data_IF_974922804500
#
_entry.id   IF_974922804500
#
_cell.length_a   1.000
_cell.length_b   1.000
_cell.length_c   1.000
_cell.angle_alpha   90.00
_cell.angle_beta   90.00
_cell.angle_gamma   90.00
#
_symmetry.space_group_name_H-M   'P 1'
#
loop_
_entity.id
_entity.type
_entity.pdbx_description
1 polymer ?
#
# COMPACT_ATOMS: atom_id res chain seq x y z
N UNK A 1 16.75 -9.86 -10.23
CA UNK A 1 16.26 -8.62 -11.36
C UNK A 1 16.69 -8.99 -12.38
N UNK A 2 17.87 -9.59 -12.30
CA UNK A 2 18.11 -9.32 -14.03
C UNK A 2 17.42 -10.65 -15.17
N UNK A 3 16.68 -11.59 -14.13
CA UNK A 3 15.99 -12.74 -14.62
C UNK A 3 14.73 -11.56 -15.67
N UNK A 4 13.87 -10.83 -15.20
CA UNK A 4 12.89 -9.87 -16.10
C UNK A 4 13.37 -9.21 -17.20
N UNK A 5 12.47 -8.59 -17.57
CA UNK A 5 12.52 -8.13 -19.20
C UNK A 5 13.29 -6.55 -18.51
N UNK A 6 14.09 -5.87 -19.58
CA UNK A 6 14.74 -4.99 -19.47
C UNK A 6 14.16 -3.62 -18.77
N UNK A 7 12.70 -3.26 -18.94
CA UNK A 7 11.74 -2.27 -18.94
C UNK A 7 11.68 -2.36 -17.15
N UNK A 8 11.18 -3.74 -16.93
CA UNK A 8 11.07 -3.86 -15.52
C UNK A 8 12.08 -3.90 -15.27
N UNK A 9 13.60 -4.71 -14.87
CA UNK A 9 14.47 -4.62 -14.61
C UNK A 9 15.24 -2.92 -14.22
N UNK A 10 14.60 -2.05 -15.13
CA UNK A 10 15.10 -0.58 -14.97
C UNK A 10 13.95 0.32 -14.00
N UNK A 11 13.00 -0.41 -13.43
CA UNK A 11 12.24 0.62 -12.68
C UNK A 11 12.36 -0.21 -11.49
N UNK A 12 12.49 -1.41 -11.30
CA UNK A 12 12.15 -1.96 -10.34
C UNK A 12 13.74 -2.72 -9.47
N UNK A 13 13.80 -3.03 -8.22
CA UNK A 13 15.08 -3.10 -7.49
C UNK A 13 14.96 -4.82 -7.41
N UNK A 14 13.45 -5.58 -6.73
CA UNK A 14 13.29 -6.84 -6.31
C UNK A 14 11.90 -6.23 -6.67
N UNK A 15 11.02 -7.81 -6.79
CA UNK A 15 9.90 -7.94 -7.05
C UNK A 15 9.76 -9.82 -6.26
N UNK A 16 9.56 -9.53 -5.16
CA UNK A 16 9.04 -10.75 -3.93
C UNK A 16 7.82 -10.93 -4.00
N UNK A 17 7.63 -12.49 -3.35
CA UNK A 17 6.82 -13.12 -3.30
C UNK A 17 6.47 -13.98 -1.70
N UNK A 18 5.03 -13.08 -1.43
CA UNK A 18 4.89 -12.87 -0.06
C UNK A 18 4.02 -14.29 0.37
N UNK A 19 4.61 -15.64 0.84
CA UNK A 19 4.11 -16.91 0.58
C UNK A 19 3.04 -16.97 2.03
N UNK A 20 3.27 -16.35 3.18
CA UNK A 20 2.97 -16.46 4.37
C UNK A 20 3.07 -14.73 5.04
N UNK A 21 1.64 -14.61 4.85
CA UNK A 21 1.91 -13.42 5.62
C UNK A 21 1.23 -13.46 6.53
N UNK A 22 1.16 -12.72 7.70
CA UNK A 22 0.60 -12.62 9.12
C UNK A 22 0.42 -11.31 9.71
N UNK A 23 -1.09 -11.16 9.57
CA UNK A 23 -1.62 -9.40 10.20
C UNK A 23 -2.23 -9.75 11.27
N UNK A 24 -1.86 -8.99 12.27
CA UNK A 24 -2.40 -8.88 13.85
C UNK A 24 -3.40 -7.41 13.82
N UNK A 25 -4.95 -7.86 13.57
CA UNK A 25 -5.45 -6.36 13.74
C UNK A 25 -6.39 -6.06 14.73
N UNK A 26 -5.76 -5.04 15.64
CA UNK A 26 -6.24 -4.54 16.78
C UNK A 26 -7.57 -3.98 16.60
N UNK A 27 -9.01 -4.40 17.46
CA UNK A 27 -10.07 -3.58 17.36
C UNK A 27 -10.07 -2.46 18.19
N UNK A 28 -10.21 -1.41 17.96
CA UNK A 28 -9.53 0.42 18.40
C UNK A 28 -11.30 0.72 18.74
N UNK A 29 -12.14 0.67 17.93
CA UNK A 29 -13.51 1.29 18.45
C UNK A 29 -14.27 0.98 17.01
N UNK A 30 -15.59 1.46 16.92
CA UNK A 30 -15.70 1.49 15.85
C UNK A 30 -17.07 2.71 15.41
N UNK A 31 -17.45 3.14 14.86
CA UNK A 31 -18.00 4.55 14.29
C UNK A 31 -19.07 4.08 13.66
N UNK A 32 -20.45 4.72 13.61
CA UNK A 32 -21.86 4.81 12.61
C UNK A 32 -21.94 5.76 11.25
N UNK A 33 -21.65 5.26 10.70
CA UNK A 33 -22.28 6.08 9.25
C UNK A 33 -21.43 7.37 9.31
N UNK A 34 -20.84 7.87 9.82
CA UNK A 34 -19.38 8.85 9.27
C UNK A 34 -18.08 8.42 10.09
N UNK A 35 -17.10 8.54 9.68
CA UNK A 35 -15.84 8.43 10.07
C UNK A 35 -15.49 9.21 11.59
N UNK A 36 -14.95 8.66 12.45
CA UNK A 36 -14.72 9.33 13.73
C UNK A 36 -13.53 9.91 13.52
N UNK A 37 -13.53 11.10 13.86
CA UNK A 37 -12.27 11.94 14.17
C UNK A 37 -11.55 11.72 15.49
N UNK A 38 -12.56 11.07 16.27
CA UNK A 38 -12.07 10.83 17.51
C UNK A 38 -10.46 10.63 17.67
N UNK A 39 -9.96 10.93 18.62
CA UNK A 39 -8.64 10.40 19.37
C UNK A 39 -8.70 8.99 19.42
N UNK A 40 -7.95 8.24 19.35
CA UNK A 40 -7.72 6.40 19.75
C UNK A 40 -8.15 6.03 21.25
N UNK A 41 -7.81 7.21 21.95
CA UNK A 41 -7.86 7.30 23.43
C UNK A 41 -9.31 6.84 23.75
N UNK A 42 -9.92 8.18 23.33
CA UNK A 42 -11.56 8.30 23.13
C UNK A 42 -12.14 7.20 22.96
N UNK A 43 -12.10 6.64 21.47
CA UNK A 43 -12.49 4.65 20.98
C UNK A 43 -12.55 3.94 22.05
N UNK A 44 -11.04 3.85 22.45
CA UNK A 44 -11.11 2.67 23.45
C UNK A 44 -11.67 3.30 24.27
N UNK A 45 -12.46 4.08 25.37
CA UNK A 45 -13.45 4.02 26.48
C UNK A 45 -14.70 3.41 25.76
N UNK A 46 -15.09 3.66 24.37
CA UNK A 46 -16.34 3.51 23.88
C UNK A 46 -16.29 1.64 24.27
N UNK A 47 -15.10 0.93 23.93
CA UNK A 47 -14.95 -0.57 24.24
C UNK A 47 -15.00 -0.95 25.74
N UNK A 48 -15.66 -0.17 26.34
CA UNK A 48 -15.72 -0.15 28.01
C UNK A 48 -14.42 -0.90 28.62
N UNK A 49 -13.25 -1.13 27.80
CA UNK A 49 -12.14 -1.70 28.62
C UNK A 49 -11.37 -1.10 29.73
N UNK A 50 -12.13 -0.45 30.24
CA UNK A 50 -11.50 0.12 31.78
C UNK A 50 -9.97 0.50 31.64
N UNK A 51 -9.21 0.90 32.89
CA UNK A 51 -7.92 0.89 32.52
C UNK A 51 -6.77 -0.14 31.46
N UNK A 52 -7.71 -1.47 31.21
CA UNK A 52 -6.54 -1.82 30.48
C UNK A 52 -5.40 -1.48 29.17
N UNK A 53 -4.45 -2.32 29.62
CA UNK A 53 -3.55 -1.66 28.37
C UNK A 53 -3.43 -2.90 27.43
N UNK A 54 -4.49 -3.31 26.81
CA UNK A 54 -5.10 -4.13 26.02
C UNK A 54 -5.71 -4.04 24.91
N UNK A 55 -5.76 -3.98 23.68
CA UNK A 55 -7.27 -4.33 22.64
C UNK A 55 -7.62 -5.37 22.53
N UNK A 56 -8.85 -5.95 21.91
CA UNK A 56 -8.93 -7.08 21.33
C UNK A 56 -8.60 -7.06 20.29
N UNK A 57 -7.80 -8.13 19.48
CA UNK A 57 -7.22 -8.48 18.55
C UNK A 57 -7.08 -9.30 17.69
N UNK A 58 -7.36 -9.78 16.51
CA UNK A 58 -7.08 -11.27 15.49
C UNK A 58 -6.29 -11.09 14.86
N UNK A 59 -5.30 -12.51 14.54
CA UNK A 59 -4.54 -12.97 13.60
C UNK A 59 -5.44 -13.65 12.66
N UNK A 60 -4.80 -12.67 11.20
CA UNK A 60 -5.17 -13.53 10.05
C UNK A 60 -4.18 -13.90 9.07
N UNK A 61 -4.01 -14.74 8.36
CA UNK A 61 -3.11 -14.69 7.12
C UNK A 61 -3.56 -14.68 5.83
N UNK A 62 -2.17 -14.43 5.35
CA UNK A 62 -2.81 -14.00 3.78
C UNK A 62 -1.87 -14.24 2.85
N UNK A 63 -1.06 -13.50 1.68
CA UNK A 63 -0.49 -13.99 0.87
C UNK A 63 -0.01 -12.54 0.18
N UNK A 64 0.63 -11.98 -0.61
CA UNK A 64 0.95 -11.03 -1.31
C UNK A 64 2.42 -10.69 -1.94
N UNK A 65 2.57 -9.63 -2.86
CA UNK A 65 3.60 -9.24 -3.77
C UNK A 65 4.27 -8.01 -3.35
N UNK A 66 5.54 -7.98 -2.92
CA UNK A 66 6.52 -6.87 -2.81
C UNK A 66 6.92 -6.66 -4.06
N UNK A 67 6.90 -4.88 -4.09
CA UNK A 67 7.66 -4.67 -5.25
C UNK A 67 8.55 -3.65 -4.92
N UNK A 68 9.62 -3.82 -4.59
CA UNK A 68 11.33 -2.60 -4.55
C UNK A 68 11.07 -2.55 -6.02
N UNK A 69 10.78 -0.69 -5.47
CA UNK A 69 11.29 0.34 -6.95
C UNK A 69 12.99 0.46 -6.68
N UNK A 70 13.35 0.73 -7.85
CA UNK A 70 14.73 1.18 -8.33
C UNK A 70 14.92 2.99 -7.75
N UNK A 71 16.00 2.92 -6.67
CA UNK A 71 15.33 4.18 -5.89
C UNK A 71 16.09 5.11 -6.87
N UNK A 72 17.12 4.86 -7.68
CA UNK A 72 17.89 6.10 -8.42
C UNK A 72 16.40 6.35 -9.69
N UNK A 73 15.87 5.50 -10.21
CA UNK A 73 14.86 5.94 -11.00
C UNK A 73 13.79 6.70 -10.76
N UNK A 74 13.17 6.44 -9.45
CA UNK A 74 11.84 7.29 -8.78
C UNK A 74 12.78 8.51 -8.91
N UNK A 75 13.98 8.74 -8.08
CA UNK A 75 14.27 9.84 -7.78
C UNK A 75 14.77 11.04 -8.79
N UNK A 76 15.44 10.34 -9.93
CA UNK A 76 15.43 10.66 -10.61
C UNK A 76 13.69 11.16 -11.79
N UNK A 77 12.80 10.20 -11.87
CA UNK A 77 11.54 10.92 -12.46
C UNK A 77 10.64 12.29 -11.29
N UNK A 78 11.04 11.72 -9.93
CA UNK A 78 10.64 12.66 -9.29
C UNK A 78 11.21 14.27 -9.61
N UNK A 79 12.14 14.37 -10.26
CA UNK A 79 13.04 15.85 -10.23
C UNK A 79 12.70 16.59 -11.95
N UNK A 80 11.75 15.62 -12.48
CA UNK A 80 11.25 16.34 -13.77
C UNK A 80 10.27 17.11 -13.61
N UNK A 81 10.74 18.24 -14.34
CA UNK A 81 10.10 19.41 -14.43
C UNK A 81 8.35 19.13 -14.64
N UNK A 82 8.36 18.47 -15.22
CA UNK A 82 6.62 18.05 -15.75
C UNK A 82 6.09 17.63 -14.37
N UNK A 83 6.24 16.44 -13.73
CA UNK A 83 5.94 15.58 -12.47
C UNK A 83 6.05 16.59 -11.29
N UNK A 84 7.04 17.96 -11.36
CA UNK A 84 7.34 18.46 -10.21
C UNK A 84 5.76 19.94 -10.29
N UNK A 85 5.52 20.29 -11.81
CA UNK A 85 4.41 20.82 -12.34
C UNK A 85 3.08 19.89 -11.50
N UNK A 86 2.92 19.10 -12.33
CA UNK A 86 1.54 17.95 -11.77
C UNK A 86 1.78 18.20 -10.80
N UNK A 87 2.51 17.92 -9.77
CA UNK A 87 2.31 17.91 -8.38
C UNK A 87 1.91 18.99 -7.50
N UNK A 88 2.38 20.70 -7.88
CA UNK A 88 1.78 21.41 -7.54
C UNK A 88 0.75 21.83 -7.50
N UNK A 89 0.19 21.57 -8.88
CA UNK A 89 -1.75 21.50 -9.04
C UNK A 89 -2.77 20.13 -7.60
N UNK A 90 -1.62 19.32 -7.73
CA UNK A 90 -2.17 18.39 -6.82
C UNK A 90 -2.31 18.43 -5.02
N UNK A 91 -1.05 19.27 -4.88
CA UNK A 91 -0.85 20.02 -3.57
C UNK A 91 -2.08 21.18 -3.36
N UNK A 92 -2.05 21.58 -4.54
CA UNK A 92 -3.20 22.54 -4.44
C UNK A 92 -4.46 22.26 -4.32
N UNK A 93 -4.68 20.99 -4.84
CA UNK A 93 -5.81 20.37 -5.16
C UNK A 93 -6.28 20.22 -3.68
N UNK A 94 -5.15 19.43 -3.19
CA UNK A 94 -4.79 18.94 -1.87
C UNK A 94 -5.65 19.47 -0.77
N UNK A 95 -4.89 20.77 -0.62
CA UNK A 95 -4.99 21.91 0.34
C UNK A 95 -6.03 22.38 0.84
N UNK A 96 -6.59 22.77 -0.22
CA UNK A 96 -8.20 23.00 -0.50
C UNK A 96 -9.32 21.69 -0.34
N UNK A 97 -8.98 20.57 -0.03
CA UNK A 97 -9.86 19.50 -0.06
C UNK A 97 -9.94 19.59 1.65
N UNK A 98 -11.70 19.17 1.64
CA UNK A 98 -12.03 18.75 3.32
C UNK A 98 -10.66 17.90 4.28
N UNK A 99 -10.07 16.98 3.33
CA UNK A 99 -8.89 16.47 3.72
C UNK A 99 -7.51 17.00 3.85
N UNK A 100 -7.14 18.09 3.26
CA UNK A 100 -6.14 18.84 3.17
C UNK A 100 -6.02 19.22 4.76
N UNK A 101 -6.95 20.12 5.37
CA UNK A 101 -7.09 20.55 6.73
C UNK A 101 -6.35 19.79 7.81
N UNK A 102 -6.37 18.90 7.43
CA UNK A 102 -5.44 17.51 8.88
C UNK A 102 -4.42 16.91 8.97
N UNK A 103 -3.93 16.99 7.56
CA UNK A 103 -2.64 16.35 7.23
C UNK A 103 -1.28 17.05 7.13
N UNK A 104 -0.63 17.10 8.09
CA UNK A 104 0.87 17.13 8.61
C UNK A 104 2.05 16.78 7.29
N UNK A 105 2.47 17.58 6.38
CA UNK A 105 3.08 17.35 5.34
C UNK A 105 3.06 17.32 3.70
N UNK A 106 3.80 17.51 3.26
CA UNK A 106 3.99 17.87 1.86
C UNK A 106 3.87 17.10 0.98
N UNK A 107 2.67 16.42 0.28
CA UNK A 107 2.86 15.10 -1.09
C UNK A 107 4.05 15.30 -1.74
N UNK A 108 4.31 14.09 -1.55
CA UNK A 108 5.93 13.96 -2.60
C UNK A 108 5.75 13.10 -3.66
N UNK A 109 6.28 13.34 -4.61
CA UNK A 109 5.93 12.95 -5.77
C UNK A 109 6.13 11.66 -6.23
N UNK A 110 6.93 11.00 -5.14
CA UNK A 110 7.20 9.32 -5.06
C UNK A 110 6.39 8.54 -4.58
N UNK A 111 5.67 9.48 -3.19
CA UNK A 111 4.58 8.81 -2.93
C UNK A 111 3.18 8.82 -3.85
N UNK A 112 3.01 9.31 -4.24
CA UNK A 112 2.43 9.65 -5.60
C UNK A 112 2.74 8.42 -6.73
N UNK A 113 3.65 8.63 -6.99
CA UNK A 113 3.72 7.61 -8.22
C UNK A 113 3.72 6.33 -7.42
N UNK A 114 3.75 5.52 -6.40
CA UNK A 114 4.04 4.72 -5.97
C UNK A 114 2.27 4.05 -5.45
N UNK A 115 1.80 5.24 -4.97
CA UNK A 115 0.26 4.78 -4.47
C UNK A 115 -0.94 4.50 -5.97
N UNK A 116 -0.38 5.71 -7.11
CA UNK A 116 -0.96 5.18 -7.95
C UNK A 116 -0.45 3.83 -8.85
N UNK A 117 0.32 3.39 -8.97
CA UNK A 117 0.79 2.15 -9.24
C UNK A 117 0.03 0.61 -8.48
N UNK A 118 0.08 1.07 -7.38
CA UNK A 118 -0.73 0.15 -6.27
C UNK A 118 -2.14 0.03 -6.76
N UNK A 119 -2.34 1.36 -6.91
CA UNK A 119 -3.73 0.89 -7.67
C UNK A 119 -4.41 0.65 -9.04
N UNK A 120 -3.27 0.84 -9.68
CA UNK A 120 -3.09 0.28 -10.91
C UNK A 120 -2.93 -1.25 -10.83
N UNK A 121 -2.12 -2.02 -10.21
CA UNK A 121 -1.73 -3.43 -10.09
C UNK A 121 -2.66 -3.77 -9.25
N UNK A 122 -3.35 -3.58 -8.01
CA UNK A 122 -4.88 -3.54 -7.74
C UNK A 122 -5.42 -4.05 -8.25
N UNK A 123 -6.23 -3.17 -9.30
CA UNK A 123 -7.00 -3.12 -10.09
C UNK A 123 -7.00 -4.19 -10.88
N UNK A 124 -5.86 -4.29 -11.55
CA UNK A 124 -5.35 -5.51 -12.71
C UNK A 124 -5.46 -6.95 -12.08
N UNK A 125 -5.10 -6.88 -11.01
CA UNK A 125 -4.64 -8.37 -9.73
C UNK A 125 -6.40 -8.65 -9.73
N UNK A 126 -7.05 -7.88 -9.43
CA UNK A 126 -8.58 -7.65 -8.69
C UNK A 126 -9.38 -8.92 -9.82
N UNK A 127 -9.14 -8.55 -11.25
CA UNK A 127 -9.69 -8.81 -12.33
C UNK A 127 -8.85 -10.03 -12.87
N UNK A 128 -7.71 -10.19 -12.60
CA UNK A 128 -6.74 -11.35 -12.94
C UNK A 128 -6.87 -12.96 -11.75
N UNK A 129 -7.31 -12.54 -10.58
CA UNK A 129 -7.23 -13.00 -9.76
C UNK A 129 -8.64 -13.98 -9.53
N UNK A 130 -9.61 -12.60 -9.76
CA UNK A 130 -11.18 -12.97 -9.44
C UNK A 130 -11.32 -12.24 -8.05
N UNK A 131 -10.52 -11.57 -7.07
CA UNK A 131 -10.43 -11.15 -5.80
C UNK A 131 -11.90 -9.73 -5.81
N UNK A 132 -12.58 -9.38 -5.13
CA UNK A 132 -13.00 -8.81 -4.96
C UNK A 132 -12.36 -7.33 -4.63
N UNK A 133 -12.33 -5.76 -5.47
CA UNK A 133 -11.35 -4.67 -4.83
C UNK A 133 -10.87 -4.55 -3.14
N UNK A 134 -11.76 -5.29 -2.36
CA UNK A 134 -11.99 -4.52 -1.22
C UNK A 134 -10.76 -5.68 -0.38
N UNK A 135 -10.84 -6.87 -1.12
CA UNK A 135 -9.77 -8.30 -0.65
C UNK A 135 -8.57 -7.90 -0.44
N UNK A 136 -7.82 -7.30 -1.85
CA UNK A 136 -6.32 -6.54 -2.22
C UNK A 136 -6.59 -5.31 -1.29
N UNK A 137 -5.12 -5.63 -0.31
CA UNK A 137 -4.69 -3.85 -0.01
C UNK A 137 -3.29 -3.93 -0.52
N UNK A 138 -2.87 -2.40 -0.07
CA UNK A 138 -1.98 -2.11 -0.29
C UNK A 138 -1.13 -1.46 1.38
N UNK A 139 0.23 -2.03 1.34
CA UNK A 139 0.90 -0.94 2.28
C UNK A 139 2.18 0.02 1.91
N UNK A 140 2.29 1.03 1.16
CA UNK A 140 3.14 1.96 0.72
C UNK A 140 4.47 1.71 1.95
N UNK A 141 5.79 1.59 1.58
CA UNK A 141 7.18 2.12 2.10
C UNK A 141 7.84 3.57 1.41
N UNK A 142 7.37 4.40 1.56
CA UNK A 142 8.05 5.76 0.94
C UNK A 142 8.73 6.84 1.93
N UNK A 143 10.12 6.03 2.33
CA UNK A 143 10.92 7.13 3.39
C UNK A 143 12.28 7.36 2.80
N UNK A 144 13.02 8.71 2.29
CA UNK A 144 13.89 9.09 1.87
C UNK A 144 15.07 8.47 2.30
N UNK A 145 16.04 8.24 1.57
CA UNK A 145 17.62 7.29 2.03
C UNK A 145 18.01 8.11 2.95
N UNK A 146 18.11 8.83 3.34
CA UNK A 146 18.48 9.96 4.55
C UNK A 146 18.50 8.59 5.88
N UNK A 147 17.62 7.89 6.31
CA UNK A 147 17.09 7.11 6.94
C UNK A 147 17.72 5.52 6.42
N UNK A 148 18.57 5.27 7.48
CA UNK A 148 19.55 4.15 7.27
C UNK A 148 18.08 2.88 6.71
N UNK A 149 16.93 3.00 6.50
CA UNK A 149 16.04 2.04 6.06
C UNK A 149 15.14 2.49 4.67
N UNK A 150 16.06 3.88 4.64
CA UNK A 150 14.79 4.32 3.57
C UNK A 150 14.64 3.37 2.14
N UNK A 151 13.53 3.46 1.75
CA UNK A 151 13.13 2.54 0.74
C UNK A 151 11.96 2.68 -0.03
N UNK A 152 11.73 2.68 -1.51
CA UNK A 152 10.84 2.68 -2.29
C UNK A 152 9.79 1.72 -2.58
N UNK A 153 8.77 1.10 -2.07
CA UNK A 153 8.00 0.09 -2.61
C UNK A 153 6.27 -0.10 -1.74
N UNK A 154 5.98 -0.97 -2.29
CA UNK A 154 4.55 -1.30 -1.85
C UNK A 154 4.35 -2.91 -1.84
N UNK A 155 3.65 -3.09 -0.63
CA UNK A 155 3.54 -4.61 -0.64
C UNK A 155 1.56 -4.58 -1.07
N UNK A 156 1.35 -5.07 -1.72
CA UNK A 156 -0.20 -5.79 -2.57
C UNK A 156 0.18 -6.82 -1.76
N UNK A 157 -1.60 -7.07 -1.11
CA UNK A 157 -1.78 -8.25 -0.68
C UNK A 157 -2.80 -8.86 -0.09
N UNK A 158 -3.35 -9.91 0.75
CA UNK A 158 -4.53 -10.10 0.89
C UNK A 158 -4.43 -10.38 2.34
N UNK A 159 -5.42 -10.65 3.18
CA UNK A 159 -4.95 -11.29 4.26
C UNK A 159 -6.66 -11.18 5.04
N UNK A 160 -7.18 -12.10 5.35
CA UNK A 160 -9.03 -12.88 5.13
C UNK A 160 -8.50 -13.83 6.02
N UNK A 161 -9.54 -13.31 7.10
CA UNK A 161 -9.86 -14.76 8.14
C UNK A 161 -11.10 -15.94 7.19
N UNK A 162 -11.65 -15.05 6.35
CA UNK A 162 -12.46 -15.38 5.64
C UNK A 162 -12.38 -15.22 4.51
N UNK A 163 -11.21 -15.95 3.98
CA UNK A 163 -11.16 -16.52 2.43
C UNK A 163 -11.80 -16.89 1.96
N UNK A 164 -12.66 -16.78 1.02
CA UNK A 164 -13.76 -17.68 0.09
C UNK A 164 -12.70 -17.66 -1.59
N UNK A 165 -11.81 -18.77 -0.90
CA UNK A 165 -10.62 -19.13 -2.01
C UNK A 165 -9.72 -19.06 -1.19
N UNK A 166 -9.15 -20.27 -2.23
CA UNK A 166 -7.49 -20.86 -2.03
C UNK A 166 -6.75 -19.88 -2.29
N UNK A 167 -5.71 -19.71 -0.62
CA UNK A 167 -4.57 -18.69 -0.85
C UNK A 167 -3.73 -19.38 -2.41
N UNK A 168 -2.81 -18.29 -2.66
CA UNK A 168 -2.48 -19.12 -3.61
C UNK A 168 -2.46 -18.22 -5.19
N UNK A 169 -3.28 -17.01 -5.06
CA UNK A 169 -3.79 -16.96 -6.39
C UNK A 169 -2.67 -15.26 -6.54
N UNK A 170 -2.49 -14.02 -5.59
CA UNK A 170 -1.77 -13.53 -5.82
C UNK A 170 -0.08 -13.96 -5.83
N UNK A 171 0.34 -14.81 -5.29
CA UNK A 171 1.60 -15.64 -5.17
C UNK A 171 1.75 -16.10 -6.87
N UNK A 172 0.78 -16.90 -7.37
CA UNK A 172 1.10 -17.19 -8.48
C UNK A 172 0.97 -16.34 -9.29
N UNK A 173 0.13 -15.08 -9.33
CA UNK A 173 -0.08 -14.27 -10.47
C UNK A 173 1.45 -13.13 -10.25
N UNK A 174 1.99 -13.25 -9.07
CA UNK A 174 3.32 -12.56 -8.97
C UNK A 174 4.65 -13.39 -9.41
N UNK A 175 4.29 -14.25 -10.13
CA UNK A 175 5.18 -15.34 -11.07
C UNK A 175 5.64 -14.72 -12.26
N UNK A 176 6.83 -14.97 -12.71
CA UNK A 176 7.51 -13.82 -13.37
C UNK A 176 6.48 -13.79 -14.57
N UNK A 177 6.33 -15.12 -15.17
CA UNK A 177 5.60 -15.17 -16.61
C UNK A 177 4.01 -14.43 -16.54
N UNK A 178 3.78 -14.26 -15.24
CA UNK A 178 2.45 -13.69 -15.18
C UNK A 178 2.81 -11.69 -14.96
N UNK A 179 3.42 -11.57 -13.80
CA UNK A 179 3.13 -10.40 -13.70
C UNK A 179 4.16 -9.79 -14.54
N UNK A 180 5.16 -9.71 -15.66
CA UNK A 180 5.53 -8.88 -16.41
C UNK A 180 4.40 -8.63 -17.20
N UNK A 181 3.40 -8.95 -17.74
CA UNK A 181 2.41 -9.31 -18.03
C UNK A 181 0.94 -8.55 -17.52
N UNK A 182 1.13 -8.15 -16.14
CA UNK A 182 0.53 -7.63 -15.61
C UNK A 182 0.81 -6.03 -15.36
N UNK A 183 2.04 -5.77 -15.63
CA UNK A 183 2.78 -4.41 -15.21
C UNK A 183 2.69 -3.59 -16.53
N UNK A 184 2.59 -4.27 -17.77
CA UNK A 184 2.92 -3.69 -19.26
C UNK A 184 1.46 -2.94 -19.57
#
# INVERSE_FOLDING_TARGET
>A
ISYYDPVISKYFKSISLVHKLQETRAFVGFSRAEPSEMPISERKKMLRLGSENWLPAIQVHGEGIFFEFNKEAVEEWAQRPAVLARLRNLQDSYRNSKFGANVTGDLRPEFVLIHTFAHLIINQLSFECGYGSSSIRERIYCEKAENKYGMYGVLIYTASGDSEGSLGGLVRQGAKDHIEDTIR
#
